data_IF_288268696850
#
_entry.id   IF_288268696850
#
_cell.length_a   1.000
_cell.length_b   1.000
_cell.length_c   1.000
_cell.angle_alpha   90.00
_cell.angle_beta   90.00
_cell.angle_gamma   90.00
#
_symmetry.space_group_name_H-M   'P 1'
#
loop_
_entity.id
_entity.type
_entity.pdbx_description
1 polymer ?
#
# COMPACT_ATOMS: atom_id res chain seq x y z
N UNK A 1 52.46 9.82 -0.86
CA UNK A 1 51.62 9.24 0.25
C UNK A 1 50.34 9.99 0.55
N UNK A 2 49.48 8.79 0.42
CA UNK A 2 48.00 8.98 0.38
C UNK A 2 47.58 8.57 2.08
N UNK A 3 46.79 9.35 2.61
CA UNK A 3 45.46 9.27 3.71
C UNK A 3 44.59 10.50 3.52
N UNK A 4 43.50 9.96 3.38
CA UNK A 4 42.56 8.82 4.03
C UNK A 4 41.01 9.59 4.76
N UNK A 5 40.33 9.95 3.45
CA UNK A 5 39.06 10.41 4.07
C UNK A 5 37.81 8.99 3.74
N UNK A 6 38.35 8.77 4.78
CA UNK A 6 36.74 7.71 5.19
C UNK A 6 35.50 8.51 5.58
N UNK A 7 34.57 8.51 4.47
CA UNK A 7 33.13 9.33 4.52
C UNK A 7 32.32 8.31 4.58
N UNK A 8 31.62 7.79 5.70
CA UNK A 8 30.46 6.71 6.23
C UNK A 8 29.42 7.48 5.26
N UNK A 9 28.80 6.96 4.71
CA UNK A 9 27.60 7.05 4.50
C UNK A 9 26.56 6.28 5.20
N UNK A 10 26.44 6.69 6.14
CA UNK A 10 25.18 6.07 7.01
C UNK A 10 23.86 6.02 5.59
N UNK A 11 23.17 5.03 5.09
CA UNK A 11 21.87 5.17 4.53
C UNK A 11 20.87 4.83 6.09
N UNK A 12 19.84 5.76 5.65
CA UNK A 12 19.03 5.44 6.44
C UNK A 12 18.31 4.21 5.65
N UNK A 13 18.04 3.41 6.46
CA UNK A 13 16.69 2.47 5.86
C UNK A 13 15.46 3.05 6.91
N UNK A 14 14.69 3.59 6.01
CA UNK A 14 13.04 3.51 6.72
C UNK A 14 12.56 1.94 6.69
N UNK A 15 12.74 1.16 7.53
CA UNK A 15 12.10 0.13 8.49
C UNK A 15 10.44 1.01 8.87
N UNK A 16 9.40 0.61 7.95
CA UNK A 16 8.68 0.02 8.94
C UNK A 16 8.69 -0.95 10.15
N UNK A 17 8.68 -0.61 11.35
CA UNK A 17 9.13 -0.69 12.73
C UNK A 17 7.97 -1.58 13.11
N UNK A 18 7.70 -3.15 12.94
CA UNK A 18 6.58 -3.71 13.69
C UNK A 18 7.30 -3.99 15.08
N UNK A 19 6.24 -4.36 16.24
CA UNK A 19 7.34 -3.81 16.90
C UNK A 19 8.30 -5.04 17.60
N UNK A 20 9.41 -4.92 17.91
CA UNK A 20 10.29 -5.81 17.81
C UNK A 20 10.04 -6.10 19.66
N UNK A 21 9.23 -7.32 19.83
CA UNK A 21 9.17 -7.88 21.13
C UNK A 21 10.46 -8.12 21.44
N UNK A 22 10.21 -7.38 22.74
CA UNK A 22 11.99 -7.58 23.51
C UNK A 22 12.12 -8.95 24.15
N UNK A 23 12.83 -9.38 23.56
CA UNK A 23 12.73 -11.57 24.10
C UNK A 23 13.63 -11.09 25.38
N UNK A 24 13.03 -11.08 26.53
CA UNK A 24 13.72 -11.29 28.44
C UNK A 24 13.99 -12.14 28.34
N UNK A 25 15.25 -12.47 29.27
CA UNK A 25 16.08 -13.46 29.65
C UNK A 25 15.78 -14.78 30.08
N UNK A 26 15.95 -16.11 29.73
CA UNK A 26 16.50 -16.81 30.87
C UNK A 26 15.43 -17.50 30.82
N UNK A 27 14.15 -17.97 30.87
CA UNK A 27 13.46 -19.20 30.83
C UNK A 27 13.21 -19.93 29.24
N UNK A 28 13.50 -21.07 29.19
CA UNK A 28 13.36 -22.05 28.04
C UNK A 28 12.33 -21.34 27.33
N UNK A 29 11.95 -20.27 26.58
CA UNK A 29 10.72 -20.03 26.15
C UNK A 29 10.44 -20.76 24.88
N UNK A 30 9.47 -21.39 25.14
CA UNK A 30 8.78 -22.61 23.93
C UNK A 30 9.28 -21.79 22.67
N UNK A 31 9.89 -22.80 21.48
CA UNK A 31 10.27 -22.24 20.13
C UNK A 31 8.58 -21.98 19.49
N UNK A 32 7.52 -22.63 20.07
CA UNK A 32 6.16 -22.02 19.35
C UNK A 32 5.87 -21.08 19.58
N UNK A 33 5.22 -20.53 19.08
CA UNK A 33 4.66 -19.07 19.10
C UNK A 33 3.49 -18.85 18.60
N UNK A 34 2.84 -18.15 20.10
CA UNK A 34 0.94 -17.86 19.82
C UNK A 34 0.97 -16.38 19.49
N UNK A 35 0.05 -16.04 19.03
CA UNK A 35 -0.36 -14.99 18.78
C UNK A 35 -0.61 -14.25 20.26
N UNK A 36 -0.17 -13.28 20.67
CA UNK A 36 -0.64 -12.39 22.32
C UNK A 36 -2.05 -11.72 21.45
N UNK A 37 -3.20 -11.78 22.49
CA UNK A 37 -4.57 -10.94 22.21
C UNK A 37 -5.13 -9.95 22.78
N UNK A 38 -3.68 -9.16 23.56
CA UNK A 38 -3.47 -7.99 23.99
C UNK A 38 -2.91 -7.17 22.66
N UNK A 39 -3.54 -6.00 22.39
CA UNK A 39 -2.52 -5.07 22.03
C UNK A 39 -1.76 -3.93 23.16
N UNK A 40 -0.69 -3.90 22.21
CA UNK A 40 0.33 -3.14 23.10
C UNK A 40 0.36 -1.64 22.20
N UNK A 41 0.42 -0.45 23.58
CA UNK A 41 0.98 0.93 23.01
C UNK A 41 1.93 1.68 23.80
N UNK A 42 2.72 1.96 22.84
CA UNK A 42 4.08 2.47 23.57
C UNK A 42 3.65 4.24 23.91
N UNK A 43 4.62 4.85 24.46
CA UNK A 43 3.99 6.57 24.32
C UNK A 43 6.10 6.66 24.89
N UNK A 44 6.57 7.77 23.98
CA UNK A 44 7.62 8.19 24.35
C UNK A 44 7.49 10.33 24.11
N UNK A 45 8.35 10.48 25.03
CA UNK A 45 8.06 12.44 25.02
C UNK A 45 8.39 12.33 23.21
N UNK A 46 8.45 13.94 23.20
CA UNK A 46 8.88 14.28 22.38
C UNK A 46 10.51 14.99 22.22
N UNK A 47 11.43 15.18 21.44
CA UNK A 47 12.45 15.39 21.48
C UNK A 47 12.57 16.73 22.26
N UNK A 48 13.36 16.97 23.72
CA UNK A 48 13.15 17.71 24.24
C UNK A 48 12.26 17.95 25.16
N UNK A 49 11.28 17.44 25.51
CA UNK A 49 10.27 17.43 26.19
C UNK A 49 10.96 16.88 27.42
N UNK A 50 10.32 17.02 28.72
CA UNK A 50 10.37 15.99 29.65
C UNK A 50 9.68 14.55 30.15
N UNK A 51 10.08 14.24 30.86
CA UNK A 51 9.48 12.83 31.15
C UNK A 51 8.21 13.32 32.08
N UNK A 52 6.65 13.36 31.68
CA UNK A 52 5.67 13.17 32.37
C UNK A 52 5.98 12.40 33.49
N UNK A 53 5.27 12.59 34.50
CA UNK A 53 4.89 11.90 36.09
C UNK A 53 3.60 10.68 35.52
N UNK A 54 2.77 11.24 34.58
CA UNK A 54 1.40 10.19 33.93
C UNK A 54 1.15 10.42 32.84
N UNK A 55 1.25 9.02 32.36
CA UNK A 55 0.77 8.92 30.96
C UNK A 55 -0.64 7.45 31.09
N UNK A 56 -1.60 8.47 30.02
CA UNK A 56 -2.49 7.07 30.42
C UNK A 56 -3.29 6.88 28.74
N UNK A 57 -3.65 6.06 28.26
CA UNK A 57 -4.42 5.93 26.77
C UNK A 57 -5.79 6.17 27.26
N UNK A 58 -6.40 6.25 26.21
CA UNK A 58 -8.06 6.57 25.47
C UNK A 58 -8.36 6.17 24.68
N UNK A 59 -9.57 5.35 24.39
CA UNK A 59 -9.92 4.75 22.79
C UNK A 59 -11.58 5.16 22.24
N UNK A 60 -11.69 4.33 21.39
CA UNK A 60 -12.46 3.65 20.61
C UNK A 60 -13.73 3.04 21.76
N UNK A 61 -13.00 2.09 22.27
CA UNK A 61 -13.48 0.62 22.92
C UNK A 61 -13.97 1.38 24.52
N UNK A 62 -13.54 2.61 25.07
CA UNK A 62 -13.76 3.04 26.02
C UNK A 62 -13.95 4.95 26.13
N UNK A 63 -14.39 5.45 25.66
CA UNK A 63 -13.71 6.97 25.85
C UNK A 63 -14.44 7.50 27.25
N UNK A 64 -14.85 6.78 28.01
CA UNK A 64 -14.99 7.34 29.46
C UNK A 64 -14.10 6.84 29.94
N UNK A 65 -12.83 6.10 30.34
CA UNK A 65 -12.01 5.53 30.83
C UNK A 65 -11.08 6.12 30.24
N UNK A 66 -9.97 6.49 31.37
CA UNK A 66 -8.33 6.11 30.84
C UNK A 66 -7.85 5.09 31.33
N UNK A 67 -6.81 4.14 30.64
CA UNK A 67 -6.09 3.21 31.08
C UNK A 67 -4.45 3.70 31.34
N UNK A 68 -3.84 3.63 32.49
CA UNK A 68 -2.92 3.76 32.94
C UNK A 68 -1.90 3.25 32.04
N UNK A 69 -1.22 3.66 31.58
CA UNK A 69 0.40 3.18 31.06
C UNK A 69 1.79 2.99 32.20
N UNK A 70 2.21 2.27 32.18
CA UNK A 70 3.50 2.11 33.14
C UNK A 70 4.90 2.51 32.66
N UNK A 71 5.76 3.07 33.31
CA UNK A 71 6.85 3.86 32.89
C UNK A 71 7.85 2.61 33.40
N UNK A 72 8.74 2.30 31.74
CA UNK A 72 10.05 1.56 32.32
C UNK A 72 11.30 2.77 31.92
N UNK A 73 11.85 2.73 33.43
CA UNK A 73 13.13 3.63 33.59
C UNK A 73 14.38 3.30 32.73
N UNK A 74 14.77 1.85 32.14
CA UNK A 74 15.81 1.74 31.37
C UNK A 74 15.46 1.75 29.72
N UNK A 75 14.48 1.92 29.40
CA UNK A 75 14.18 2.32 27.81
C UNK A 75 13.75 3.56 28.13
N UNK A 76 12.97 4.41 28.60
CA UNK A 76 12.39 5.99 29.02
C UNK A 76 11.07 5.53 28.33
N UNK A 77 10.36 4.62 28.21
CA UNK A 77 9.02 4.21 27.41
C UNK A 77 7.93 4.34 28.37
N UNK A 78 6.74 4.56 28.03
CA UNK A 78 5.49 4.35 28.93
C UNK A 78 5.05 2.97 27.67
N UNK A 79 3.77 2.02 28.54
CA UNK A 79 3.62 0.88 28.12
C UNK A 79 2.23 0.67 28.70
N UNK A 80 1.29 0.14 27.49
CA UNK A 80 0.18 -0.81 28.80
C UNK A 80 -0.06 -1.90 27.34
N UNK A 81 -1.53 -2.32 27.99
CA UNK A 81 -1.69 -4.08 27.00
C UNK A 81 -2.82 -3.64 27.08
N UNK A 82 -3.88 -3.30 25.90
CA UNK A 82 -5.35 -3.86 26.05
C UNK A 82 -5.71 -4.60 25.00
N UNK A 83 -7.01 -5.72 25.46
CA UNK A 83 -7.59 -6.67 25.03
C UNK A 83 -8.73 -6.06 23.98
N UNK A 84 -8.33 -6.49 22.90
CA UNK A 84 -8.98 -5.41 21.58
C UNK A 84 -9.83 -6.73 20.72
N UNK A 85 -11.22 -6.42 20.17
CA UNK A 85 -11.36 -7.66 19.21
C UNK A 85 -10.62 -7.37 17.75
N UNK A 86 -10.35 -7.76 16.72
CA UNK A 86 -10.36 -7.41 15.30
C UNK A 86 -11.04 -6.13 14.84
N UNK A 87 -10.87 -5.04 14.28
CA UNK A 87 -10.87 -4.34 13.64
C UNK A 87 -9.85 -3.10 13.78
N UNK A 88 -10.18 -1.67 13.43
CA UNK A 88 -9.85 -0.45 13.85
C UNK A 88 -10.16 0.44 14.68
N UNK A 89 -9.52 0.94 16.22
CA UNK A 89 -9.93 1.46 17.00
C UNK A 89 -9.09 3.13 16.81
N UNK A 90 -10.11 4.52 17.08
CA UNK A 90 -9.67 5.70 17.61
C UNK A 90 -9.53 5.94 18.64
N UNK A 91 -7.72 6.25 18.99
CA UNK A 91 -7.29 6.29 20.25
C UNK A 91 -6.34 7.97 20.26
N UNK A 92 -5.89 8.57 21.66
CA UNK A 92 -5.54 9.35 21.95
C UNK A 92 -4.05 8.79 23.27
N UNK A 93 -2.97 9.29 23.65
CA UNK A 93 -2.47 9.28 24.49
C UNK A 93 -2.87 10.40 25.60
N UNK A 94 -3.00 10.53 26.92
CA UNK A 94 -3.52 11.68 27.86
C UNK A 94 -2.18 12.21 28.49
N UNK A 95 -1.54 12.92 28.58
CA UNK A 95 -0.49 13.32 29.66
C UNK A 95 -1.07 14.18 30.43
N UNK A 96 -0.95 13.83 31.71
CA UNK A 96 -1.86 13.99 32.78
C UNK A 96 -3.46 13.97 32.72
N UNK A 97 -4.11 15.24 32.89
CA UNK A 97 -5.59 14.74 33.29
C UNK A 97 -6.08 15.34 31.88
N UNK A 98 -5.57 16.45 31.08
CA UNK A 98 -6.33 17.12 30.10
C UNK A 98 -5.71 17.24 28.96
N UNK A 99 -4.34 16.76 28.71
CA UNK A 99 -3.37 17.34 27.33
C UNK A 99 -3.56 15.74 26.33
N UNK A 100 -4.11 15.85 25.65
CA UNK A 100 -5.10 15.26 24.82
C UNK A 100 -3.71 14.15 23.42
N UNK A 101 -2.75 13.88 23.40
CA UNK A 101 -1.85 13.52 22.10
C UNK A 101 -1.78 12.41 21.11
N UNK A 102 -1.57 12.81 20.11
CA UNK A 102 -1.52 11.96 18.98
C UNK A 102 -0.21 10.92 19.33
N UNK A 103 -0.36 9.38 18.64
CA UNK A 103 0.54 8.52 18.89
C UNK A 103 1.98 9.01 17.76
N UNK A 104 2.87 9.45 18.15
CA UNK A 104 3.83 9.94 17.07
C UNK A 104 4.84 8.86 16.58
N UNK A 105 4.42 7.84 17.01
CA UNK A 105 5.16 6.48 16.37
C UNK A 105 4.27 6.08 15.03
N UNK A 106 3.09 5.92 15.10
CA UNK A 106 1.99 5.91 14.39
C UNK A 106 1.94 6.86 13.71
N UNK A 107 1.91 6.88 12.00
CA UNK A 107 1.53 8.35 11.29
C UNK A 107 -0.06 8.38 11.12
N UNK A 108 -0.61 6.79 11.55
CA UNK A 108 -1.48 6.43 10.63
C UNK A 108 -3.48 7.41 11.94
N UNK A 109 -3.73 8.34 11.18
CA UNK A 109 -4.70 9.08 11.31
C UNK A 109 -6.12 9.02 10.87
N UNK A 110 -6.84 9.14 11.35
CA UNK A 110 -8.52 8.78 11.50
C UNK A 110 -9.35 9.82 12.30
N UNK A 111 -10.56 9.75 11.55
CA UNK A 111 -12.13 10.61 12.39
C UNK A 111 -12.66 9.50 13.25
N UNK A 112 -13.01 10.05 14.26
CA UNK A 112 -13.81 9.48 15.25
C UNK A 112 -15.19 10.71 15.41
N UNK A 113 -16.31 10.60 14.71
CA UNK A 113 -17.15 11.54 15.02
C UNK A 113 -16.57 13.06 14.40
N UNK A 114 -16.16 14.15 14.89
CA UNK A 114 -15.60 14.80 14.46
C UNK A 114 -13.91 15.12 15.08
N UNK A 115 -13.63 14.40 15.25
CA UNK A 115 -12.06 14.71 16.09
C UNK A 115 -11.08 13.54 15.36
N UNK A 116 -10.29 13.90 14.96
CA UNK A 116 -8.59 13.55 13.87
C UNK A 116 -8.38 12.40 15.29
N UNK A 117 -8.11 11.32 14.96
CA UNK A 117 -6.98 10.30 16.53
C UNK A 117 -6.10 9.76 15.72
N UNK A 118 -4.93 8.87 16.36
CA UNK A 118 -4.04 7.82 15.82
C UNK A 118 -5.39 6.89 15.41
N UNK A 119 -4.92 5.85 14.77
CA UNK A 119 -5.68 4.48 14.68
C UNK A 119 -5.03 3.70 14.65
N UNK A 120 -5.07 2.56 15.76
CA UNK A 120 -4.57 1.01 15.43
C UNK A 120 -5.78 0.13 14.78
N UNK A 121 -4.75 -0.98 14.47
CA UNK A 121 -5.51 -1.59 13.56
C UNK A 121 -5.23 -3.15 14.33
N UNK A 122 -6.24 -3.44 15.01
CA UNK A 122 -6.39 -4.78 15.34
C UNK A 122 -6.10 -5.77 14.69
N UNK A 123 -5.58 -7.19 14.60
CA UNK A 123 -5.54 -8.06 13.72
C UNK A 123 -6.60 -9.29 14.85
N UNK A 124 -6.99 -10.13 13.78
CA UNK A 124 -7.49 -11.24 14.50
C UNK A 124 -6.35 -12.36 13.96
N UNK A 125 -6.79 -12.34 16.13
CA UNK A 125 -5.82 -13.10 16.94
C UNK A 125 -6.37 -14.44 17.02
N UNK A 126 -7.11 -14.39 16.55
CA UNK A 126 -7.81 -16.05 16.21
C UNK A 126 -6.94 -16.99 14.85
N UNK A 127 -6.67 -16.03 14.43
CA UNK A 127 -5.79 -16.70 12.90
C UNK A 127 -4.69 -16.63 12.77
N UNK A 128 -3.56 -17.58 12.80
CA UNK A 128 -2.66 -17.63 12.17
C UNK A 128 -1.68 -16.46 11.68
N UNK A 129 -0.44 -16.47 12.27
CA UNK A 129 0.04 -15.00 10.87
C UNK A 129 1.47 -15.83 10.53
N UNK A 130 1.96 -15.29 9.14
CA UNK A 130 3.18 -15.61 9.11
C UNK A 130 4.05 -14.32 9.02
N UNK A 131 5.23 -14.66 9.71
CA UNK A 131 6.26 -13.06 9.33
C UNK A 131 7.56 -13.54 9.17
N UNK A 132 8.59 -12.17 8.72
CA UNK A 132 9.54 -12.89 8.22
C UNK A 132 10.60 -12.95 9.43
N UNK A 133 11.70 -13.84 9.44
CA UNK A 133 12.84 -13.80 9.91
C UNK A 133 14.19 -13.21 9.51
N UNK A 134 13.87 -14.14 8.27
CA UNK A 134 15.16 -14.13 7.79
C UNK A 134 14.72 -13.78 6.41
N UNK A 135 15.10 -12.68 5.35
CA UNK A 135 15.25 -12.46 3.87
C UNK A 135 16.57 -11.95 3.71
N UNK A 136 17.12 -13.18 2.64
CA UNK A 136 18.10 -12.83 1.70
C UNK A 136 18.73 -13.37 0.22
N UNK A 137 18.64 -11.95 -0.32
CA UNK A 137 19.10 -12.29 -2.14
C UNK A 137 20.24 -12.51 -2.28
N UNK A 138 20.55 -13.15 -2.82
CA UNK A 138 21.58 -13.89 -3.52
C UNK A 138 21.79 -13.50 -5.25
N UNK A 139 23.04 -13.47 -5.53
CA UNK A 139 23.55 -13.24 -7.15
C UNK A 139 22.24 -13.70 -7.91
N UNK A 140 21.87 -14.88 -7.77
CA UNK A 140 20.53 -15.82 -8.57
C UNK A 140 19.60 -16.74 -7.86
N UNK A 141 20.11 -16.13 -6.48
CA UNK A 141 18.63 -16.72 -5.60
C UNK A 141 17.96 -16.10 -4.66
N UNK A 142 17.06 -17.01 -3.35
CA UNK A 142 16.71 -16.44 -2.52
C UNK A 142 16.70 -17.28 -1.31
N UNK A 143 17.37 -16.85 -0.36
CA UNK A 143 17.22 -17.44 1.05
C UNK A 143 16.26 -16.76 1.95
N UNK A 144 15.17 -17.77 2.14
CA UNK A 144 14.14 -17.14 3.54
C UNK A 144 13.54 -17.92 4.53
N UNK A 145 13.26 -17.43 5.50
CA UNK A 145 13.04 -18.39 6.59
C UNK A 145 11.63 -17.44 7.06
N UNK A 146 10.65 -17.94 7.19
CA UNK A 146 9.38 -17.77 7.62
C UNK A 146 8.89 -18.49 8.94
N UNK A 147 7.89 -17.57 9.96
CA UNK A 147 8.13 -18.06 11.29
C UNK A 147 6.52 -17.84 10.53
N UNK A 148 5.90 -19.01 11.82
CA UNK A 148 4.33 -19.58 11.91
C UNK A 148 4.17 -19.16 12.90
N UNK A 149 3.59 -18.47 13.51
CA UNK A 149 2.43 -17.99 14.86
C UNK A 149 1.50 -18.65 14.96
N UNK A 150 1.08 -19.25 15.87
CA UNK A 150 -0.02 -20.05 15.85
C UNK A 150 -1.31 -18.62 15.81
N UNK A 151 -2.90 -18.60 15.76
CA UNK A 151 -3.95 -17.94 16.60
C UNK A 151 -3.82 -18.37 17.93
N UNK A 152 -4.89 -17.81 18.98
CA UNK A 152 -5.34 -17.75 19.85
C UNK A 152 -5.86 -19.65 20.46
N UNK A 153 -6.15 -20.10 19.37
CA UNK A 153 -6.31 -21.97 19.59
C UNK A 153 -4.82 -22.33 19.62
N UNK A 154 -4.08 -21.82 19.51
CA UNK A 154 -2.38 -22.89 19.32
C UNK A 154 -2.51 -23.89 18.42
N UNK A 155 -3.21 -23.53 17.59
CA UNK A 155 -3.47 -25.06 16.45
C UNK A 155 -1.93 -25.16 15.78
N UNK A 156 -1.52 -26.08 15.53
CA UNK A 156 -0.55 -26.51 14.59
C UNK A 156 -0.98 -26.12 12.95
N UNK A 157 0.05 -25.90 11.95
CA UNK A 157 -0.43 -25.94 10.41
C UNK A 157 -0.55 -26.91 10.05
N UNK A 158 -1.87 -26.77 9.20
CA UNK A 158 -1.71 -28.07 8.87
C UNK A 158 -1.49 -27.77 6.73
N UNK A 159 -1.23 -26.74 6.18
CA UNK A 159 -0.55 -26.47 5.35
C UNK A 159 0.31 -25.29 5.20
N UNK A 160 1.20 -25.14 4.64
CA UNK A 160 2.44 -24.38 4.45
C UNK A 160 2.51 -24.19 2.94
N UNK A 161 2.29 -23.32 1.98
CA UNK A 161 2.06 -23.42 0.76
C UNK A 161 3.42 -21.96 0.08
N UNK A 162 4.30 -22.31 -1.21
CA UNK A 162 4.50 -21.59 -1.15
C UNK A 162 5.09 -21.06 -3.13
N UNK A 163 4.67 -19.84 -3.34
CA UNK A 163 4.39 -19.69 -5.00
C UNK A 163 5.40 -18.54 -5.34
N UNK A 164 6.37 -18.79 -6.23
CA UNK A 164 7.25 -17.84 -6.85
C UNK A 164 6.37 -17.19 -8.33
N UNK A 165 5.84 -16.29 -7.91
CA UNK A 165 5.65 -15.23 -9.49
C UNK A 165 6.64 -15.05 -9.86
N UNK A 166 6.75 -14.92 -11.44
CA UNK A 166 7.88 -14.25 -12.01
C UNK A 166 7.35 -14.15 -13.21
N UNK A 167 7.15 -12.74 -13.99
CA UNK A 167 6.41 -12.37 -15.35
C UNK A 167 5.05 -12.68 -15.63
N UNK A 168 3.97 -12.48 -14.31
CA UNK A 168 2.88 -13.14 -14.30
C UNK A 168 2.58 -14.90 -14.44
N UNK A 169 3.57 -15.04 -14.33
CA UNK A 169 3.51 -17.00 -14.21
C UNK A 169 3.83 -17.45 -13.02
N UNK A 170 2.33 -18.46 -12.07
CA UNK A 170 3.16 -18.68 -11.08
C UNK A 170 3.78 -20.21 -10.92
N UNK A 171 4.72 -20.43 -10.41
CA UNK A 171 5.95 -21.24 -9.83
C UNK A 171 5.87 -21.93 -8.51
N UNK A 172 5.23 -23.49 -8.15
CA UNK A 172 5.00 -23.79 -7.05
C UNK A 172 6.57 -24.04 -6.45
N UNK A 173 6.76 -23.53 -5.51
CA UNK A 173 8.23 -23.67 -4.61
C UNK A 173 7.77 -24.35 -3.49
N UNK A 174 9.16 -25.74 -3.14
CA UNK A 174 8.89 -26.42 -1.91
C UNK A 174 9.93 -25.73 -1.41
N UNK A 175 9.87 -25.61 0.09
CA UNK A 175 10.46 -25.34 1.15
C UNK A 175 10.21 -26.43 2.27
N UNK A 176 11.35 -26.67 3.62
CA UNK A 176 11.43 -27.19 4.51
C UNK A 176 10.71 -27.06 5.53
N UNK A 177 9.96 -27.69 6.51
CA UNK A 177 9.35 -27.18 7.46
C UNK A 177 10.39 -27.77 8.95
N UNK A 178 10.09 -27.14 9.65
CA UNK A 178 10.76 -27.46 10.84
C UNK A 178 9.71 -27.34 12.48
N UNK A 179 9.37 -28.64 12.43
CA UNK A 179 8.21 -28.94 13.88
C UNK A 179 8.82 -28.23 14.80
N UNK A 180 10.24 -28.69 15.06
CA UNK A 180 10.54 -28.10 16.56
C UNK A 180 10.54 -26.90 16.89
N UNK A 181 10.88 -25.41 15.65
CA UNK A 181 10.97 -24.46 15.81
C UNK A 181 10.05 -23.59 15.55
N UNK A 182 8.93 -24.14 14.46
CA UNK A 182 7.67 -23.50 14.11
C UNK A 182 8.61 -22.86 12.82
N UNK A 183 9.42 -23.10 12.12
CA UNK A 183 10.23 -22.16 10.66
C UNK A 183 9.78 -22.76 9.59
N UNK A 184 9.45 -22.59 7.98
CA UNK A 184 9.27 -22.43 7.43
C UNK A 184 10.69 -22.25 6.20
N UNK A 185 11.58 -22.83 5.94
CA UNK A 185 12.77 -22.52 5.09
C UNK A 185 12.62 -22.59 3.84
N UNK A 186 12.84 -21.27 2.96
CA UNK A 186 13.03 -21.64 1.19
C UNK A 186 14.73 -21.08 1.14
N UNK A 187 15.25 -22.27 0.20
CA UNK A 187 16.17 -21.92 -0.55
C UNK A 187 16.07 -22.18 -1.86
N UNK A 188 16.20 -21.01 -2.75
CA UNK A 188 15.65 -21.08 -4.30
C UNK A 188 17.18 -20.46 -4.67
N UNK A 189 17.67 -21.24 -5.74
CA UNK A 189 18.69 -21.14 -6.61
C UNK A 189 18.47 -21.08 -8.44
N UNK A 190 19.65 -20.58 -8.97
CA UNK A 190 19.26 -20.27 -10.59
C UNK A 190 18.20 -19.69 -10.70
N UNK A 191 17.62 -18.52 -10.39
CA UNK A 191 16.68 -17.85 -10.86
C UNK A 191 17.38 -16.84 -12.17
N UNK A 192 16.95 -16.47 -12.91
CA UNK A 192 17.04 -15.98 -13.57
C UNK A 192 16.71 -13.98 -13.46
N UNK A 193 17.66 -12.83 -14.24
CA UNK A 193 17.51 -11.86 -13.75
C UNK A 193 15.89 -11.11 -13.89
N UNK A 194 15.17 -10.59 -13.33
CA UNK A 194 13.78 -10.09 -13.00
C UNK A 194 13.47 -9.65 -11.66
N UNK A 195 12.08 -9.36 -11.82
CA UNK A 195 10.93 -9.28 -10.85
C UNK A 195 10.40 -10.82 -10.43
N UNK A 196 10.23 -10.74 -9.15
CA UNK A 196 9.74 -11.89 -7.97
C UNK A 196 8.77 -11.67 -7.34
N UNK A 197 7.98 -12.78 -6.84
CA UNK A 197 7.36 -11.94 -5.62
C UNK A 197 7.08 -13.56 -5.56
N UNK A 198 7.58 -13.51 -3.85
CA UNK A 198 7.89 -15.07 -3.44
C UNK A 198 5.91 -14.83 -2.32
N UNK A 199 5.23 -15.55 -2.56
CA UNK A 199 3.98 -15.92 -1.93
C UNK A 199 3.71 -17.02 -0.82
N UNK A 200 3.65 -16.74 0.21
CA UNK A 200 3.59 -17.87 1.17
C UNK A 200 2.03 -17.84 1.72
N UNK A 201 1.23 -18.83 1.74
CA UNK A 201 -0.07 -18.94 2.72
C UNK A 201 -0.35 -20.49 3.34
N UNK A 202 -0.46 -19.90 4.16
CA UNK A 202 -0.22 -21.44 5.74
C UNK A 202 -2.00 -21.20 5.99
N UNK A 203 -2.48 -22.42 6.46
CA UNK A 203 -3.74 -22.27 7.40
C UNK A 203 -2.91 -23.46 8.60
N UNK A 204 -4.44 -23.71 9.20
CA UNK A 204 -3.70 -24.45 10.70
C UNK A 204 -4.86 -25.61 10.71
N UNK A 205 -4.41 -26.38 11.54
CA UNK A 205 -5.34 -27.63 11.53
C UNK A 205 -7.24 -27.79 11.92
N UNK A 206 -7.94 -26.66 12.17
CA UNK A 206 -8.85 -26.04 12.23
C UNK A 206 -9.33 -25.30 10.65
N UNK A 207 -8.49 -25.13 9.35
CA UNK A 207 -8.69 -24.78 8.67
C UNK A 207 -8.75 -22.98 8.92
N UNK A 208 -8.27 -22.39 9.67
CA UNK A 208 -8.06 -20.78 10.14
C UNK A 208 -6.93 -20.43 8.77
N UNK A 209 -7.33 -19.58 8.24
CA UNK A 209 -6.16 -19.19 7.55
C UNK A 209 -5.35 -18.08 7.97
N UNK A 210 -4.02 -18.02 7.49
CA UNK A 210 -2.84 -16.81 7.42
C UNK A 210 -3.01 -15.75 6.84
N UNK A 211 -3.11 -15.00 7.13
CA UNK A 211 -2.82 -14.10 5.65
C UNK A 211 -1.66 -14.30 4.75
N UNK A 212 -1.63 -13.40 3.51
CA UNK A 212 -0.88 -14.10 2.65
C UNK A 212 0.68 -13.56 2.63
N UNK A 213 1.62 -13.99 3.36
CA UNK A 213 3.11 -13.25 3.05
C UNK A 213 3.38 -12.93 1.76
N UNK A 214 3.70 -11.55 1.13
CA UNK A 214 4.05 -11.16 -0.06
C UNK A 214 5.31 -10.72 0.27
N UNK A 215 6.59 -11.00 -0.38
CA UNK A 215 7.65 -10.72 -0.39
C UNK A 215 7.85 -10.18 -1.75
N UNK A 216 7.84 -9.29 -2.48
CA UNK A 216 8.83 -8.69 -3.71
C UNK A 216 10.16 -8.64 -4.01
N UNK A 217 10.60 -8.92 -5.11
CA UNK A 217 12.30 -8.97 -4.62
C UNK A 217 12.46 -8.94 -6.28
N UNK A 218 14.42 -8.62 -6.56
CA UNK A 218 14.84 -9.07 -8.01
C UNK A 218 15.82 -9.05 -8.28
N UNK A 219 16.28 -10.12 -9.03
CA UNK A 219 17.67 -10.87 -9.29
C UNK A 219 18.12 -9.77 -10.97
N UNK A 220 19.51 -9.78 -10.47
CA UNK A 220 20.01 -9.14 -11.28
C UNK A 220 20.50 -7.67 -10.91
N UNK A 221 21.37 -7.20 -12.30
CA UNK A 221 21.49 -5.57 -12.14
C UNK A 221 20.32 -4.30 -11.48
N UNK A 222 19.24 -5.52 -11.54
CA UNK A 222 17.98 -5.01 -11.43
C UNK A 222 17.47 -4.34 -10.23
N UNK A 223 18.32 -5.35 -9.44
CA UNK A 223 18.30 -5.76 -8.06
C UNK A 223 18.67 -4.31 -7.01
N UNK A 224 19.63 -3.65 -7.74
CA UNK A 224 20.54 -1.98 -7.18
C UNK A 224 19.89 -1.44 -7.73
N UNK A 225 18.34 -0.90 -8.54
CA UNK A 225 17.73 -0.24 -8.65
C UNK A 225 17.51 1.08 -7.14
N UNK A 226 17.91 2.49 -7.70
CA UNK A 226 17.59 3.23 -6.25
C UNK A 226 16.53 4.24 -6.87
N UNK A 227 15.26 4.42 -6.37
CA UNK A 227 14.11 5.40 -6.62
C UNK A 227 14.76 6.91 -6.57
N UNK A 228 15.56 7.50 -5.47
CA UNK A 228 16.16 8.64 -5.67
C UNK A 228 17.06 8.92 -6.49
N UNK A 229 17.13 8.54 -7.36
CA UNK A 229 18.14 8.18 -8.90
C UNK A 229 17.21 7.90 -10.25
N UNK A 230 15.95 8.02 -10.20
CA UNK A 230 15.04 7.95 -11.19
C UNK A 230 14.83 8.78 -11.76
N UNK A 231 14.78 8.55 -13.38
CA UNK A 231 14.87 9.71 -14.81
C UNK A 231 13.80 8.99 -14.94
N UNK A 232 12.51 9.41 -13.90
CA UNK A 232 11.07 9.23 -14.49
C UNK A 232 10.28 9.90 -15.49
N UNK A 233 9.62 9.45 -16.62
CA UNK A 233 9.00 10.09 -17.55
C UNK A 233 7.38 9.37 -17.78
N UNK A 234 6.54 10.60 -17.97
CA UNK A 234 5.00 10.89 -17.47
C UNK A 234 4.72 10.09 -19.18
N UNK A 235 3.80 9.26 -19.10
CA UNK A 235 3.14 8.79 -20.36
C UNK A 235 1.92 8.86 -19.96
N UNK A 236 1.27 9.83 -20.80
CA UNK A 236 -0.27 9.91 -20.95
C UNK A 236 -0.66 8.83 -22.01
N UNK A 237 -1.19 8.10 -21.53
CA UNK A 237 -1.23 6.69 -22.48
C UNK A 237 -2.06 7.05 -23.83
N UNK A 238 -3.01 7.73 -23.86
CA UNK A 238 -4.33 7.91 -25.02
C UNK A 238 -3.45 8.64 -26.20
N UNK A 239 -2.05 9.63 -25.48
CA UNK A 239 -1.55 10.46 -26.48
C UNK A 239 -0.44 10.28 -27.32
N UNK A 240 0.47 9.35 -26.46
CA UNK A 240 1.06 8.95 -26.67
C UNK A 240 1.81 8.32 -28.05
N UNK A 241 1.74 7.22 -28.29
CA UNK A 241 1.32 6.48 -29.68
C UNK A 241 0.22 5.15 -30.08
N UNK A 242 -1.08 5.19 -30.67
CA UNK A 242 -1.52 4.44 -31.44
C UNK A 242 -1.28 3.45 -32.26
N UNK A 243 -0.60 1.89 -31.20
CA UNK A 243 0.01 0.80 -31.34
C UNK A 243 -1.15 -0.20 -31.77
N UNK A 244 -2.54 -0.55 -31.80
CA UNK A 244 -3.79 -0.92 -32.00
C UNK A 244 -4.67 -0.56 -32.07
N UNK A 245 -4.84 0.46 -33.37
CA UNK A 245 -6.10 1.03 -33.96
C UNK A 245 -7.50 -0.09 -34.41
N UNK A 246 -7.00 -1.18 -33.54
CA UNK A 246 -8.36 -2.17 -33.27
C UNK A 246 -9.13 -1.43 -32.17
N UNK A 247 -8.75 -0.99 -31.30
CA UNK A 247 -9.11 -0.66 -29.78
C UNK A 247 -9.47 0.81 -29.87
N UNK A 248 -9.41 1.70 -31.31
CA UNK A 248 -9.37 2.76 -31.02
C UNK A 248 -10.94 3.07 -30.89
N UNK A 249 -11.06 3.95 -29.66
CA UNK A 249 -12.47 4.44 -29.37
C UNK A 249 -13.41 5.36 -30.69
N UNK A 250 -15.03 5.44 -30.41
CA UNK A 250 -15.33 6.18 -31.36
C UNK A 250 -15.37 7.56 -31.09
N UNK A 251 -15.27 8.36 -31.55
CA UNK A 251 -15.25 9.57 -31.35
C UNK A 251 -16.90 10.25 -30.44
N UNK A 252 -16.81 10.99 -29.40
CA UNK A 252 -17.64 11.32 -28.65
C UNK A 252 -17.96 13.07 -29.58
N UNK A 253 -18.61 13.83 -28.43
CA UNK A 253 -19.10 15.07 -28.69
C UNK A 253 -18.13 16.00 -28.59
N UNK A 254 -17.21 16.05 -27.53
CA UNK A 254 -15.96 16.68 -27.12
C UNK A 254 -15.60 17.22 -28.62
N UNK A 255 -14.17 18.12 -28.57
CA UNK A 255 -13.78 18.72 -29.55
C UNK A 255 -12.60 17.77 -29.57
N UNK A 256 -12.33 17.66 -30.72
CA UNK A 256 -10.60 16.66 -31.16
C UNK A 256 -9.78 16.57 -29.88
N UNK A 257 -8.94 17.51 -29.49
CA UNK A 257 -8.14 17.48 -28.41
C UNK A 257 -8.75 17.49 -26.97
N UNK A 258 -9.51 17.47 -26.86
CA UNK A 258 -10.54 16.76 -25.55
C UNK A 258 -11.33 15.56 -25.70
N UNK A 259 -10.92 14.94 -27.05
CA UNK A 259 -11.47 13.63 -26.82
C UNK A 259 -10.62 12.94 -27.31
N UNK A 260 -10.61 11.34 -27.12
CA UNK A 260 -9.80 10.33 -27.31
C UNK A 260 -8.97 10.43 -28.54
N UNK A 261 -7.56 9.90 -28.31
CA UNK A 261 -6.50 10.15 -29.64
C UNK A 261 -6.37 8.71 -29.87
N UNK A 262 -6.82 7.61 -29.26
CA UNK A 262 -5.94 6.05 -29.92
C UNK A 262 -5.29 5.88 -29.19
N UNK A 263 -3.92 6.42 -28.42
CA UNK A 263 -2.64 5.70 -27.78
C UNK A 263 -3.12 4.83 -27.09
N UNK A 264 -2.29 4.09 -26.21
CA UNK A 264 -2.47 2.69 -26.27
C UNK A 264 -0.86 1.94 -25.27
N UNK A 265 -1.69 1.06 -24.65
CA UNK A 265 -0.27 -0.43 -24.62
C UNK A 265 0.47 -0.71 -25.10
N UNK A 266 0.00 -1.15 -26.41
CA UNK A 266 0.79 -1.70 -27.50
C UNK A 266 1.26 -0.49 -28.23
N UNK A 267 1.18 0.57 -28.17
CA UNK A 267 2.33 2.02 -28.67
C UNK A 267 3.14 1.99 -27.49
N UNK A 268 2.98 2.09 -26.24
CA UNK A 268 4.13 2.59 -25.11
C UNK A 268 4.97 1.13 -25.31
N UNK A 269 4.46 0.25 -25.37
CA UNK A 269 5.21 -1.62 -25.75
C UNK A 269 6.82 -1.22 -26.74
N UNK A 270 5.89 -1.10 -27.98
CA UNK A 270 6.96 -0.70 -29.24
C UNK A 270 8.05 0.54 -29.00
N UNK A 271 7.77 1.38 -27.91
CA UNK A 271 8.49 2.74 -27.90
C UNK A 271 9.23 2.10 -26.76
N UNK A 272 9.11 1.37 -25.71
CA UNK A 272 10.37 0.55 -25.01
C UNK A 272 11.39 -0.55 -25.99
N UNK A 273 10.38 -1.04 -26.59
CA UNK A 273 11.74 -2.32 -27.78
C UNK A 273 12.33 -1.41 -28.62
N UNK A 274 11.67 -0.15 -29.23
CA UNK A 274 12.02 0.74 -29.58
C UNK A 274 13.75 1.06 -29.06
N UNK A 275 13.94 1.14 -28.21
CA UNK A 275 14.82 1.80 -27.00
C UNK A 275 14.60 3.44 -27.22
N UNK A 276 13.31 4.03 -26.92
CA UNK A 276 12.91 5.66 -27.17
C UNK A 276 13.67 5.97 -25.07
N UNK A 277 12.74 5.46 -24.52
CA UNK A 277 13.40 5.34 -22.95
C UNK A 277 14.61 5.26 -22.77
N UNK A 278 15.70 4.20 -22.97
CA UNK A 278 17.01 4.18 -22.72
C UNK A 278 17.76 5.24 -23.34
N UNK A 279 17.28 5.47 -24.65
CA UNK A 279 18.16 6.82 -25.13
C UNK A 279 18.19 8.04 -25.04
N UNK A 280 17.03 8.11 -24.18
CA UNK A 280 16.68 9.66 -22.89
C UNK A 280 17.29 9.27 -21.67
N UNK A 281 17.88 7.96 -21.40
CA UNK A 281 18.01 7.73 -20.10
C UNK A 281 17.09 7.24 -19.16
N UNK A 282 15.82 7.36 -19.62
CA UNK A 282 14.42 6.91 -18.67
C UNK A 282 14.68 5.55 -18.03
N UNK A 283 14.65 5.25 -16.66
CA UNK A 283 14.76 3.77 -16.30
C UNK A 283 13.07 3.74 -15.14
N UNK A 284 12.52 4.68 -15.34
CA UNK A 284 10.87 4.38 -14.82
C UNK A 284 9.95 5.32 -15.75
N UNK A 285 8.77 5.09 -15.75
CA UNK A 285 7.64 4.83 -16.67
C UNK A 285 6.67 5.37 -15.68
N UNK A 286 5.67 6.58 -15.38
CA UNK A 286 4.77 6.69 -15.00
C UNK A 286 3.26 6.86 -15.96
N UNK A 287 2.62 5.72 -15.79
CA UNK A 287 1.68 5.84 -16.80
C UNK A 287 0.80 6.41 -16.17
N UNK A 288 -0.20 7.52 -16.94
CA UNK A 288 -1.82 7.98 -16.34
C UNK A 288 -2.86 6.86 -16.17
N UNK A 289 -3.72 6.89 -15.50
CA UNK A 289 -4.92 6.44 -14.79
C UNK A 289 -5.70 5.24 -16.31
N UNK A 290 -5.40 4.02 -15.97
CA UNK A 290 -5.75 3.54 -17.10
C UNK A 290 -6.66 2.28 -16.65
N UNK A 291 -7.63 2.43 -15.29
CA UNK A 291 -8.92 1.71 -14.95
C UNK A 291 -10.07 2.20 -16.01
N UNK A 292 -11.11 1.65 -16.05
CA UNK A 292 -11.89 2.08 -17.24
C UNK A 292 -12.60 3.10 -16.62
N UNK A 293 -12.81 3.70 -17.58
CA UNK A 293 -13.04 5.41 -17.36
C UNK A 293 -14.71 5.43 -18.18
N UNK A 294 -15.22 6.75 -17.70
CA UNK A 294 -16.45 6.87 -18.09
C UNK A 294 -16.57 6.59 -19.89
N UNK A 295 -17.79 6.69 -19.85
CA UNK A 295 -18.23 6.59 -21.50
C UNK A 295 -18.97 8.33 -22.06
N UNK A 296 -18.75 8.53 -22.46
CA UNK A 296 -18.95 10.19 -23.51
C UNK A 296 -18.50 11.53 -22.88
N UNK A 297 -19.27 12.02 -22.57
CA UNK A 297 -18.57 13.58 -22.02
C UNK A 297 -19.01 14.68 -20.57
N UNK A 298 -18.47 15.03 -20.30
CA UNK A 298 -18.54 16.00 -19.17
C UNK A 298 -18.29 17.38 -19.72
N UNK A 299 -19.23 18.87 -19.06
CA UNK A 299 -19.01 20.18 -19.08
C UNK A 299 -17.27 20.52 -18.42
N UNK A 300 -16.57 20.75 -19.39
CA UNK A 300 -15.28 21.25 -18.58
C UNK A 300 -15.55 22.43 -17.20
N UNK A 301 -14.68 22.98 -17.25
CA UNK A 301 -14.64 24.05 -15.87
C UNK A 301 -14.86 25.43 -16.23
N UNK A 302 -15.21 25.80 -17.51
CA UNK A 302 -15.06 27.10 -17.95
C UNK A 302 -17.05 26.90 -18.53
N UNK A 303 -17.82 25.63 -18.68
CA UNK A 303 -18.72 25.61 -18.52
C UNK A 303 -19.44 26.02 -20.04
N UNK A 304 -18.79 25.43 -21.06
CA UNK A 304 -18.95 25.37 -22.34
C UNK A 304 -18.33 24.54 -22.97
N UNK A 305 -17.18 24.05 -22.81
CA UNK A 305 -16.67 23.04 -23.74
C UNK A 305 -16.95 20.86 -23.18
N UNK A 306 -16.98 20.25 -24.10
CA UNK A 306 -17.34 18.92 -23.53
C UNK A 306 -16.00 18.22 -23.59
N UNK A 307 -15.82 17.48 -22.61
CA UNK A 307 -14.91 16.76 -22.82
C UNK A 307 -14.62 15.04 -22.24
N UNK A 308 -14.22 14.50 -22.75
CA UNK A 308 -14.18 13.14 -22.11
C UNK A 308 -13.17 12.75 -21.53
N UNK A 309 -13.51 11.39 -21.00
CA UNK A 309 -12.21 10.67 -19.95
C UNK A 309 -11.43 9.89 -20.17
N UNK A 310 -10.74 10.63 -21.52
CA UNK A 310 -8.98 10.16 -21.96
C UNK A 310 -8.12 10.15 -21.49
N UNK A 311 -8.51 10.86 -19.91
CA UNK A 311 -7.08 11.13 -19.13
C UNK A 311 -6.98 10.54 -18.58
N UNK A 312 -8.12 9.27 -18.21
CA UNK A 312 -8.63 7.97 -17.01
C UNK A 312 -8.74 8.55 -15.46
N UNK A 313 -8.67 10.05 -15.46
CA UNK A 313 -9.48 10.17 -13.87
C UNK A 313 -10.76 10.41 -13.81
N UNK A 314 -11.47 9.56 -14.78
CA UNK A 314 -13.43 9.18 -13.92
C UNK A 314 -13.32 7.80 -14.14
N UNK A 315 -12.62 7.23 -13.03
CA UNK A 315 -12.84 5.46 -13.05
C UNK A 315 -14.62 5.50 -12.94
N UNK A 316 -14.57 4.02 -13.70
CA UNK A 316 -16.39 3.71 -13.66
C UNK A 316 -16.25 2.26 -12.96
N UNK A 317 -15.40 1.55 -12.53
CA UNK A 317 -14.87 0.33 -12.02
C UNK A 317 -14.06 0.21 -11.36
N UNK A 318 -13.72 -0.11 -10.11
CA UNK A 318 -12.86 -0.28 -8.89
C UNK A 318 -11.74 -1.24 -9.39
N UNK A 319 -11.55 -2.02 -10.47
CA UNK A 319 -10.91 -2.86 -10.65
C UNK A 319 -11.21 -2.87 -12.42
N UNK A 320 -9.91 -3.22 -13.27
CA UNK A 320 -10.09 -3.15 -14.68
C UNK A 320 -9.04 -2.43 -15.58
N UNK A 321 -8.73 -2.79 -16.41
CA UNK A 321 -7.81 -1.82 -17.62
C UNK A 321 -9.30 -1.47 -18.71
N UNK A 322 -8.60 -0.55 -18.56
CA UNK A 322 -10.00 0.25 -19.75
C UNK A 322 -9.66 -0.19 -21.36
N UNK A 323 -10.60 -0.40 -21.88
CA UNK A 323 -10.45 -1.52 -23.48
C UNK A 323 -9.95 -0.69 -24.13
N UNK A 324 -10.47 0.50 -24.38
CA UNK A 324 -9.61 1.82 -25.14
C UNK A 324 -8.08 1.58 -25.23
N UNK A 325 -7.70 1.29 -24.41
CA UNK A 325 -6.10 1.31 -24.19
C UNK A 325 -5.73 0.02 -24.33
N UNK A 326 -6.46 -0.73 -23.62
CA UNK A 326 -6.05 -2.59 -24.34
C UNK A 326 -6.42 -3.45 -23.28
N UNK A 327 -6.10 -4.12 -23.20
CA UNK A 327 -6.28 -5.61 -22.59
C UNK A 327 -5.20 -5.66 -21.22
N UNK A 328 -5.72 -6.89 -20.02
CA UNK A 328 -4.74 -6.80 -19.28
C UNK A 328 -3.40 -7.76 -19.17
N UNK A 329 -3.67 -8.76 -20.63
CA UNK A 329 -2.30 -9.30 -21.09
C UNK A 329 -1.82 -8.00 -22.00
N UNK A 330 -2.02 -6.79 -22.58
CA UNK A 330 -1.03 -5.87 -23.04
C UNK A 330 -0.55 -5.02 -21.89
N UNK A 331 -1.24 -4.77 -20.67
CA UNK A 331 -0.25 -4.36 -19.76
C UNK A 331 0.73 -4.95 -19.31
N UNK A 332 0.68 -6.48 -18.89
CA UNK A 332 1.57 -7.37 -18.28
C UNK A 332 2.62 -6.93 -19.45
N UNK A 333 2.32 -7.72 -20.69
CA UNK A 333 3.48 -7.13 -21.74
C UNK A 333 4.18 -6.04 -21.75
N UNK A 334 3.38 -5.21 -21.80
CA UNK A 334 4.50 -3.50 -21.14
C UNK A 334 5.21 -3.88 -19.91
N UNK A 335 4.64 -4.13 -18.78
CA UNK A 335 5.31 -4.33 -17.18
C UNK A 335 6.53 -4.87 -17.57
N UNK A 336 6.10 -6.31 -18.19
CA UNK A 336 7.57 -7.28 -18.52
C UNK A 336 8.27 -6.65 -19.53
N UNK A 337 8.12 -5.98 -20.79
CA UNK A 337 8.92 -5.55 -21.93
C UNK A 337 9.27 -4.55 -20.67
N UNK A 338 8.91 -3.09 -20.02
CA UNK A 338 9.68 -2.35 -19.44
C UNK A 338 10.80 -2.83 -18.46
N UNK A 339 10.76 -3.88 -17.78
CA UNK A 339 11.36 -4.86 -16.45
C UNK A 339 12.60 -5.51 -17.39
N UNK A 340 12.35 -6.00 -18.35
CA UNK A 340 13.06 -6.42 -19.47
C UNK A 340 14.43 -5.51 -19.97
N UNK A 341 13.92 -4.00 -19.52
CA UNK A 341 14.27 -3.05 -20.67
C UNK A 341 15.39 -2.07 -19.31
N UNK A 342 15.33 -2.59 -18.46
CA UNK A 342 15.48 -1.91 -16.66
C UNK A 342 14.65 -0.89 -16.92
N UNK A 343 13.13 -1.11 -17.08
CA UNK A 343 12.29 0.29 -17.02
C UNK A 343 12.02 -0.04 -15.57
N UNK A 344 11.18 0.58 -14.43
CA UNK A 344 10.36 0.78 -13.18
C UNK A 344 9.07 0.80 -14.32
N UNK A 345 7.62 0.28 -13.75
CA UNK A 345 6.60 1.11 -14.02
C UNK A 345 5.70 1.70 -13.19
N UNK A 346 5.39 3.04 -12.94
CA UNK A 346 4.22 3.57 -11.72
C UNK A 346 2.65 3.76 -12.35
N UNK A 347 1.85 3.26 -11.78
CA UNK A 347 0.48 3.48 -12.09
C UNK A 347 -0.18 4.61 -11.55
N UNK A 348 -0.71 5.65 -12.06
CA UNK A 348 -1.47 6.39 -11.40
C UNK A 348 -3.00 6.34 -11.01
N UNK A 349 -3.05 6.00 -9.62
CA UNK A 349 -4.26 5.57 -8.85
C UNK A 349 -5.24 6.58 -8.62
N UNK A 350 -6.22 7.07 -8.93
CA UNK A 350 -7.11 7.55 -8.46
C UNK A 350 -8.10 6.93 -7.11
N UNK A 351 -7.70 7.63 -6.23
CA UNK A 351 -8.56 7.23 -4.68
C UNK A 351 -9.30 8.31 -4.12
N UNK A 352 -9.12 9.89 -4.55
CA UNK A 352 -9.98 10.72 -3.71
C UNK A 352 -11.64 10.93 -4.69
N UNK A 353 -11.43 10.25 -5.62
CA UNK A 353 -13.02 10.46 -6.24
C UNK A 353 -12.95 9.45 -7.40
N UNK A 354 -14.64 9.28 -7.61
CA UNK A 354 -15.01 8.43 -8.60
C UNK A 354 -15.72 9.18 -9.90
N UNK A 355 -16.58 8.35 -11.00
CA UNK A 355 -17.23 8.77 -11.57
C UNK A 355 -18.96 8.80 -11.27
N UNK A 356 -19.87 9.33 -11.49
CA UNK A 356 -20.94 9.46 -10.78
C UNK A 356 -21.66 7.96 -11.10
N UNK A 357 -20.98 7.14 -12.18
CA UNK A 357 -21.78 6.00 -12.90
C UNK A 357 -20.64 4.53 -12.06
N UNK A 358 -20.09 4.99 -11.18
CA UNK A 358 -19.07 4.14 -10.38
C UNK A 358 -20.09 3.46 -9.38
N UNK A 359 -19.84 1.58 -9.50
CA UNK A 359 -21.22 1.15 -8.52
C UNK A 359 -21.02 1.73 -7.01
N UNK A 360 -19.74 2.01 -6.77
CA UNK A 360 -19.81 2.57 -5.13
C UNK A 360 -20.65 3.74 -4.96
N UNK A 361 -20.60 4.61 -6.08
CA UNK A 361 -21.79 5.81 -5.83
C UNK A 361 -23.14 5.44 -5.34
N UNK A 362 -23.10 4.76 -6.44
CA UNK A 362 -24.74 4.06 -6.30
C UNK A 362 -25.36 3.23 -5.25
N UNK A 363 -24.34 2.31 -4.54
CA UNK A 363 -24.66 1.24 -3.47
C UNK A 363 -24.56 1.85 -2.42
N UNK A 364 -23.28 2.86 -2.30
CA UNK A 364 -23.20 3.12 -1.24
C UNK A 364 -23.06 4.80 -0.94
N UNK A 365 -24.12 5.88 -1.03
CA UNK A 365 -24.10 7.24 -1.33
C UNK A 365 -23.51 7.91 0.06
N UNK A 366 -23.44 7.26 0.87
CA UNK A 366 -23.05 8.04 2.53
C UNK A 366 -21.46 7.88 2.49
N UNK A 367 -21.00 7.05 1.61
CA UNK A 367 -19.68 6.95 1.07
C UNK A 367 -18.65 7.67 0.47
N UNK A 368 -19.71 9.03 -0.14
CA UNK A 368 -19.49 10.22 -0.47
C UNK A 368 -19.49 11.22 0.24
N UNK A 369 -18.84 12.59 0.15
CA UNK A 369 -19.08 14.11 0.64
C UNK A 369 -20.35 14.80 0.05
N UNK A 370 -21.25 14.99 0.52
CA UNK A 370 -22.13 15.86 0.04
C UNK A 370 -22.42 17.50 0.09
N UNK A 371 -20.32 17.94 -0.70
CA UNK A 371 -20.31 18.98 -0.66
C UNK A 371 -20.94 20.03 -1.78
N UNK A 372 -20.30 21.15 -1.40
CA UNK A 372 -20.43 22.24 -2.73
C UNK A 372 -19.29 21.88 -3.90
N UNK A 373 -19.11 22.86 -4.71
CA UNK A 373 -18.31 22.59 -5.82
C UNK A 373 -17.24 23.22 -5.69
N UNK A 374 -15.82 23.00 -5.30
CA UNK A 374 -14.53 23.30 -5.28
C UNK A 374 -14.48 24.65 -6.24
N UNK A 375 -14.10 25.72 -5.31
CA UNK A 375 -14.25 26.90 -6.18
C UNK A 375 -15.01 27.71 -6.43
N UNK A 376 -16.29 27.66 -6.58
CA UNK A 376 -17.74 28.54 -6.22
C UNK A 376 -17.90 29.00 -5.03
N UNK A 377 -18.58 30.17 -5.19
CA UNK A 377 -18.75 31.10 -3.81
C UNK A 377 -19.38 30.71 -2.68
N UNK A 378 -18.59 30.72 -1.75
CA UNK A 378 -18.45 30.12 -0.23
C UNK A 378 -17.70 28.50 -0.52
N UNK A 379 -17.53 28.09 -1.32
CA UNK A 379 -16.74 27.00 -1.25
C UNK A 379 -15.49 26.94 -1.88
N UNK A 380 -14.51 27.72 -1.40
CA UNK A 380 -13.21 27.47 -1.66
C UNK A 380 -12.28 26.86 -1.39
N UNK A 381 -11.56 26.29 -1.77
CA UNK A 381 -10.09 24.91 -2.45
C UNK A 381 -9.79 24.93 -0.68
N UNK A 382 -9.35 26.12 -0.20
CA UNK A 382 -8.56 26.06 1.57
C UNK A 382 -9.37 25.70 2.12
N UNK A 383 -10.56 26.16 2.07
CA UNK A 383 -11.22 25.50 3.25
C UNK A 383 -12.00 24.56 3.44
N UNK A 384 -12.90 24.11 2.04
CA UNK A 384 -12.93 22.86 1.56
C UNK A 384 -12.16 21.55 1.40
N UNK A 385 -10.73 21.77 1.36
CA UNK A 385 -10.28 20.94 0.25
C UNK A 385 -10.46 19.44 0.69
N UNK A 386 -11.02 19.31 1.42
CA UNK A 386 -11.50 17.71 2.25
C UNK A 386 -13.03 17.20 2.37
N UNK A 387 -14.02 17.99 1.64
CA UNK A 387 -15.07 17.90 1.85
C UNK A 387 -16.43 18.65 0.30
N UNK A 388 -15.63 19.36 -0.16
CA UNK A 388 -15.88 19.73 -1.74
C UNK A 388 -15.48 18.87 -2.31
N UNK A 389 -16.41 18.66 -3.86
CA UNK A 389 -16.14 18.03 -5.20
C UNK A 389 -15.28 18.55 -6.25
N UNK A 390 -14.93 18.10 -6.77
CA UNK A 390 -13.93 18.80 -7.82
C UNK A 390 -15.03 18.48 -9.42
N UNK A 391 -16.40 17.87 -9.57
CA UNK A 391 -17.37 18.66 -10.33
C UNK A 391 -18.63 17.35 -9.78
N UNK A 392 -19.97 17.99 -10.55
CA UNK A 392 -20.95 17.10 -9.89
C UNK A 392 -20.85 15.70 -10.40
N UNK A 393 -20.32 15.27 -11.75
CA UNK A 393 -20.19 13.94 -12.21
C UNK A 393 -18.90 12.97 -11.30
N UNK A 394 -17.81 14.14 -10.55
CA UNK A 394 -16.82 13.13 -9.98
C UNK A 394 -16.90 13.29 -8.28
N UNK A 395 -18.02 12.55 -7.45
CA UNK A 395 -18.12 12.84 -6.45
C UNK A 395 -16.87 12.34 -5.51
N UNK A 396 -16.35 12.70 -4.88
CA UNK A 396 -15.23 12.75 -3.76
C UNK A 396 -15.81 11.65 -2.90
N UNK A 397 -14.56 10.92 -2.68
CA UNK A 397 -14.91 9.74 -1.03
C UNK A 397 -15.06 10.87 0.10
N UNK A 398 -15.75 10.22 1.22
CA UNK A 398 -15.56 10.72 1.98
C UNK A 398 -14.87 9.65 3.38
N UNK A 399 -13.86 10.45 3.16
CA UNK A 399 -12.35 9.39 4.18
C UNK A 399 -12.81 9.74 5.62
N UNK A 400 -13.85 10.32 5.92
CA UNK A 400 -13.85 9.81 7.58
C UNK A 400 -15.50 8.44 7.47
N UNK A 401 -15.36 8.29 6.41
CA UNK A 401 -16.52 6.94 6.46
C UNK A 401 -15.32 5.87 6.46
N UNK A 402 -15.63 5.24 7.72
CA UNK A 402 -14.19 3.57 7.55
C UNK A 402 -14.70 3.02 6.74
N UNK A 403 -15.76 2.67 6.18
CA UNK A 403 -16.41 1.18 5.25
C UNK A 403 -15.92 2.00 3.90
N UNK A 404 -15.76 3.39 3.17
CA UNK A 404 -14.93 3.79 2.75
C UNK A 404 -13.54 3.86 2.54
N UNK A 405 -12.63 3.82 3.39
CA UNK A 405 -11.74 4.29 3.66
C UNK A 405 -10.45 2.61 3.65
N UNK A 406 -11.40 0.99 3.59
CA UNK A 406 -11.04 0.18 4.34
C UNK A 406 -12.08 -0.29 2.81
#
# INVERSE_FOLDING_TARGET
MKFGKCLLLVALMLFSIFPLMAVDGDSAKSSIRVRDSLTEFSWEPSAGENQPSNVSIIGEWNWNTHSDLTFDANSGTWSTSISLQEGLYCYKFVIGENDYRFDNDNSYRGYCGNYENSIVRVDNTSKPVLSLDSFSINTSGLDATILYWAGTSQANPNTINATLMHDFSDIPITGIWDASNWKFSLDIENLADGKYTLRVNANDVNNAEAEELLLPFWIGEESDFIWDDALIYMVMTDRFVDGNSANNPVATSAAQGADWQGGDFAGVTQMIQSGYFNNLGVNALWLTPFNTAANGTGIAGDGQHEVSAYHGYWPIEPRGVDARLGTEAELEELISTAHEHGIRVMGDLVVNHVHEDHPYYSNNPDWFNQGCLCGTENCGWTEHRLDCLFRSYMPDINWKNRDASE
#
